data_IF_079366759297
#
_entry.id   IF_079366759297
#
_cell.length_a   1.000
_cell.length_b   1.000
_cell.length_c   1.000
_cell.angle_alpha   90.00
_cell.angle_beta   90.00
_cell.angle_gamma   90.00
#
_symmetry.space_group_name_H-M   'P 1'
#
loop_
_entity.id
_entity.type
_entity.pdbx_description
1 polymer ?
#
# COMPACT_ATOMS: atom_id res chain seq x y z
N UNK A 1 -5.51 -55.29 -15.83
CA UNK A 1 -4.50 -54.51 -16.78
C UNK A 1 -4.93 -53.16 -16.45
N UNK A 2 -6.35 -52.86 -17.44
CA UNK A 2 -7.17 -51.38 -17.30
C UNK A 2 -7.49 -50.80 -16.11
N UNK A 3 -7.31 -51.40 -15.28
CA UNK A 3 -8.20 -50.99 -13.84
C UNK A 3 -6.56 -50.24 -13.02
N UNK A 4 -5.49 -50.73 -13.09
CA UNK A 4 -4.17 -50.01 -12.57
C UNK A 4 -4.15 -48.64 -13.61
N UNK A 5 -4.56 -48.48 -14.63
CA UNK A 5 -4.69 -47.33 -15.31
C UNK A 5 -5.59 -46.02 -14.75
N UNK A 6 -6.99 -46.83 -14.73
CA UNK A 6 -7.47 -45.67 -14.07
C UNK A 6 -7.21 -45.24 -12.52
N UNK A 7 -6.58 -45.96 -11.75
CA UNK A 7 -6.34 -45.88 -10.19
C UNK A 7 -4.72 -44.78 -10.42
N UNK A 8 -4.14 -45.16 -11.32
CA UNK A 8 -2.98 -43.87 -11.84
C UNK A 8 -3.52 -42.63 -12.31
N UNK A 9 -4.71 -42.77 -13.23
CA UNK A 9 -5.28 -41.52 -13.43
C UNK A 9 -5.92 -40.79 -12.71
N UNK A 10 -6.53 -41.15 -11.32
CA UNK A 10 -7.42 -40.94 -10.26
C UNK A 10 -6.04 -40.50 -9.25
N UNK A 11 -5.23 -40.71 -8.75
CA UNK A 11 -4.19 -40.19 -8.00
C UNK A 11 -2.97 -38.87 -8.85
N UNK A 12 -3.29 -38.61 -10.01
CA UNK A 12 -2.61 -38.14 -10.82
C UNK A 12 -3.66 -36.94 -10.64
N UNK A 13 -4.91 -36.89 -10.80
CA UNK A 13 -6.02 -35.91 -10.85
C UNK A 13 -6.11 -35.06 -9.45
N UNK A 14 -6.03 -35.83 -8.15
CA UNK A 14 -6.21 -35.36 -7.05
C UNK A 14 -4.63 -34.69 -6.84
N UNK A 15 -3.71 -35.33 -7.09
CA UNK A 15 -2.34 -34.34 -6.86
C UNK A 15 -2.37 -33.02 -7.19
N UNK A 16 -3.39 -32.55 -8.57
CA UNK A 16 -3.07 -31.37 -8.98
C UNK A 16 -4.26 -30.19 -8.84
N UNK A 17 -5.17 -31.18 -7.75
CA UNK A 17 -6.19 -30.63 -6.98
C UNK A 17 -5.54 -29.90 -5.46
N UNK A 18 -4.18 -29.84 -5.38
CA UNK A 18 -3.99 -29.72 -3.99
C UNK A 18 -2.92 -28.60 -4.49
N UNK A 19 -2.79 -28.18 -4.98
CA UNK A 19 -1.85 -26.76 -5.53
C UNK A 19 -2.53 -26.03 -4.76
N UNK A 20 -1.83 -25.16 -3.59
CA UNK A 20 -2.16 -24.25 -2.89
C UNK A 20 -1.38 -22.79 -3.64
N UNK A 21 -2.45 -22.26 -3.15
CA UNK A 21 -2.70 -20.47 -3.74
C UNK A 21 -1.30 -19.88 -2.61
N UNK A 22 0.12 -19.99 -3.50
CA UNK A 22 1.09 -19.47 -3.17
C UNK A 22 0.99 -17.52 -2.94
N UNK A 23 0.26 -17.10 -1.91
CA UNK A 23 0.13 -15.76 -1.64
C UNK A 23 1.84 -15.42 -1.83
N UNK A 24 2.46 -14.67 -2.47
CA UNK A 24 3.88 -14.32 -3.02
C UNK A 24 3.81 -12.84 -2.16
N UNK A 25 4.60 -12.58 -0.80
CA UNK A 25 4.79 -11.21 -0.16
C UNK A 25 5.69 -10.88 -1.06
N UNK A 26 5.13 -9.77 -2.11
CA UNK A 26 5.71 -8.95 -2.47
C UNK A 26 6.43 -8.36 -1.89
N UNK A 27 7.70 -8.03 -1.58
CA UNK A 27 8.51 -6.97 -1.32
C UNK A 27 9.03 -6.08 -2.44
N UNK A 28 8.10 -5.03 -2.69
CA UNK A 28 8.90 -4.11 -3.76
C UNK A 28 10.34 -3.80 -3.23
N UNK A 29 10.99 -4.04 -3.60
CA UNK A 29 12.92 -3.58 -3.90
C UNK A 29 12.70 -2.56 -4.38
N UNK A 30 12.23 -1.28 -3.74
CA UNK A 30 12.05 0.16 -4.38
C UNK A 30 11.77 1.02 -3.01
N UNK A 31 11.21 2.31 -3.10
CA UNK A 31 10.70 3.26 -2.33
C UNK A 31 9.49 2.71 -2.24
N UNK A 32 8.80 2.07 -1.30
CA UNK A 32 6.77 2.21 -1.17
C UNK A 32 6.80 3.31 -1.38
N UNK A 33 5.32 3.43 -1.61
CA UNK A 33 4.25 4.25 -2.01
C UNK A 33 4.25 5.69 -0.84
N UNK A 34 4.23 5.27 0.45
CA UNK A 34 4.35 5.88 1.51
C UNK A 34 5.99 7.14 1.75
N UNK A 35 6.98 6.00 1.10
CA UNK A 35 8.31 6.57 0.87
C UNK A 35 8.52 7.52 -0.52
N UNK A 36 7.63 7.33 -1.20
CA UNK A 36 7.77 8.07 -2.31
C UNK A 36 7.08 9.36 -1.67
N UNK A 37 5.55 9.47 -0.97
CA UNK A 37 4.76 10.70 -0.68
C UNK A 37 5.82 11.10 0.13
N UNK A 38 6.61 10.58 1.06
CA UNK A 38 7.44 11.23 2.24
C UNK A 38 8.29 12.33 1.41
N UNK A 39 8.99 11.47 -0.10
CA UNK A 39 10.41 12.27 -1.00
C UNK A 39 9.38 13.43 -1.37
N UNK A 40 8.45 13.40 -2.20
CA UNK A 40 7.67 14.33 -2.36
C UNK A 40 7.35 15.16 -1.81
N UNK A 41 7.12 15.52 -0.37
CA UNK A 41 6.63 16.56 0.43
C UNK A 41 8.09 16.69 0.84
N UNK A 42 9.24 16.10 1.05
CA UNK A 42 10.99 16.56 1.59
C UNK A 42 11.32 17.33 0.44
N UNK A 43 11.04 17.17 -0.64
CA UNK A 43 12.16 17.74 -2.29
C UNK A 43 11.09 18.66 -2.79
N UNK A 44 9.50 18.97 -2.23
CA UNK A 44 9.06 20.09 -3.22
C UNK A 44 8.30 19.73 -4.22
N UNK A 45 7.83 18.34 -4.61
CA UNK A 45 7.49 17.37 -5.36
C UNK A 45 6.24 17.45 -5.30
N UNK A 46 5.18 18.38 -6.49
CA UNK A 46 4.22 19.07 -6.57
C UNK A 46 3.08 18.34 -7.72
N UNK A 47 3.69 17.45 -8.13
CA UNK A 47 2.93 16.62 -8.89
C UNK A 47 1.48 15.65 -8.74
N UNK A 48 0.84 15.72 -9.58
CA UNK A 48 -0.48 14.69 -9.31
C UNK A 48 0.29 13.29 -9.37
N UNK A 49 1.48 12.60 -9.53
CA UNK A 49 1.59 11.06 -9.58
C UNK A 49 1.92 11.50 -7.92
N UNK A 50 2.88 12.19 -7.77
CA UNK A 50 3.14 12.46 -6.35
C UNK A 50 2.26 11.85 -5.16
N UNK A 51 0.75 13.22 -5.22
CA UNK A 51 -0.65 13.04 -4.40
C UNK A 51 -0.92 11.82 -5.08
N UNK A 52 -0.76 11.10 -6.24
CA UNK A 52 -1.96 9.64 -6.35
C UNK A 52 -0.58 8.73 -5.28
N UNK A 53 0.48 8.64 -5.45
CA UNK A 53 1.25 7.92 -4.28
C UNK A 53 1.17 8.00 -3.01
N UNK A 54 0.94 9.18 -2.39
CA UNK A 54 0.26 9.46 -0.68
C UNK A 54 -1.16 8.70 -0.51
N UNK A 55 -1.67 8.62 -2.02
CA UNK A 55 -3.22 8.45 -1.77
C UNK A 55 -3.48 6.56 -1.35
N UNK A 56 -2.11 6.34 -2.36
CA UNK A 56 -2.39 4.58 -2.45
C UNK A 56 -1.69 4.08 -1.13
N UNK A 57 -0.75 4.78 -0.86
CA UNK A 57 -0.08 4.44 0.32
C UNK A 57 -1.34 5.02 1.65
N UNK A 58 -2.12 5.54 2.01
CA UNK A 58 -3.43 5.65 2.47
C UNK A 58 -4.19 4.36 2.24
N UNK A 59 -4.57 3.82 1.24
CA UNK A 59 -5.44 2.93 1.18
C UNK A 59 -4.60 1.57 1.59
N UNK A 60 -3.34 1.41 1.88
CA UNK A 60 -2.69 0.32 1.79
C UNK A 60 -3.20 -0.25 3.50
N UNK A 61 -3.54 -1.04 3.74
CA UNK A 61 -4.05 -1.62 5.37
C UNK A 61 -2.79 -1.88 6.12
N UNK A 62 -1.55 -2.28 5.57
CA UNK A 62 -1.23 -3.02 6.28
C UNK A 62 -0.44 -1.03 6.40
N UNK A 63 -0.46 -0.28 6.21
CA UNK A 63 0.04 0.63 7.27
C UNK A 63 -0.36 1.17 8.00
N UNK A 64 1.23 1.18 9.37
CA UNK A 64 1.20 1.56 10.59
C UNK A 64 0.09 2.80 10.84
N UNK A 65 -1.04 2.74 11.48
CA UNK A 65 -1.29 4.31 12.45
C UNK A 65 -0.16 5.24 12.33
N UNK A 66 1.30 4.89 12.75
CA UNK A 66 1.86 6.05 12.81
C UNK A 66 2.14 6.46 11.08
N UNK A 67 2.40 5.82 10.77
CA UNK A 67 2.74 5.77 9.50
C UNK A 67 1.75 6.28 8.15
N UNK A 68 0.35 6.50 8.64
CA UNK A 68 -0.42 6.51 8.36
C UNK A 68 -0.69 8.11 8.26
N UNK A 69 -0.65 8.67 9.43
CA UNK A 69 -0.87 9.96 10.47
C UNK A 69 0.43 10.36 9.44
N UNK A 70 1.86 10.06 9.56
CA UNK A 70 2.66 10.70 8.82
C UNK A 70 2.87 11.16 6.97
N UNK A 71 2.17 9.86 6.56
CA UNK A 71 1.43 10.17 5.11
C UNK A 71 0.53 11.17 4.65
N UNK A 72 -0.53 11.25 5.83
CA UNK A 72 -1.52 12.73 6.11
C UNK A 72 -0.71 13.66 6.20
N UNK A 73 0.17 13.84 7.00
CA UNK A 73 1.36 15.25 7.21
C UNK A 73 1.90 15.79 5.68
N UNK A 74 2.73 14.47 5.32
CA UNK A 74 3.04 14.60 4.07
C UNK A 74 2.20 15.25 2.54
N UNK A 75 1.03 14.47 2.38
CA UNK A 75 0.30 14.95 1.38
C UNK A 75 -0.47 16.03 1.52
N UNK A 76 -0.64 16.78 3.01
CA UNK A 76 -0.53 18.04 3.59
C UNK A 76 0.23 18.99 2.93
N UNK A 77 1.54 18.64 3.48
CA UNK A 77 2.78 19.52 2.49
C UNK A 77 2.52 19.89 1.12
N UNK A 78 2.37 18.86 0.82
CA UNK A 78 2.31 18.74 -0.57
C UNK A 78 1.15 19.82 -1.81
N UNK A 79 0.38 19.15 -0.75
CA UNK A 79 -1.38 20.12 -1.01
C UNK A 79 -1.40 21.34 -1.02
N UNK A 80 -0.27 22.02 -0.09
CA UNK A 80 -0.38 23.82 0.36
C UNK A 80 0.99 23.96 -0.59
N UNK A 81 1.76 23.22 -1.19
CA UNK A 81 2.97 23.76 -2.26
C UNK A 81 1.98 23.90 -3.43
N UNK A 82 1.42 23.00 -3.79
CA UNK A 82 0.53 22.95 -4.78
C UNK A 82 -1.00 23.49 -5.05
N UNK A 83 -0.64 25.20 -3.84
CA UNK A 83 -1.95 26.23 -3.70
C UNK A 83 -3.09 25.71 -3.45
N UNK A 84 -3.44 24.89 -3.10
CA UNK A 84 -4.62 23.72 -2.34
C UNK A 84 -5.01 24.02 -0.59
N UNK A 85 -4.69 24.79 -0.06
CA UNK A 85 -4.70 25.50 0.99
C UNK A 85 -5.97 24.39 1.68
N UNK A 86 -6.89 24.75 1.26
CA UNK A 86 -8.21 24.13 1.66
C UNK A 86 -8.22 22.60 2.33
N UNK A 87 -7.50 21.77 0.62
CA UNK A 87 -6.90 20.05 0.99
C UNK A 87 -6.10 19.98 1.70
N UNK A 88 -4.73 20.89 1.29
CA UNK A 88 -3.79 21.10 2.94
C UNK A 88 -4.20 20.86 4.09
N UNK A 89 -5.26 21.76 4.70
CA UNK A 89 -5.82 22.05 6.11
C UNK A 89 -6.46 20.76 6.58
N UNK A 90 -7.62 20.38 5.61
CA UNK A 90 -8.17 19.12 6.00
C UNK A 90 -7.21 17.61 5.78
N UNK A 91 -6.21 17.53 5.04
CA UNK A 91 -5.27 16.48 5.08
C UNK A 91 -4.61 16.70 6.55
N UNK A 92 -3.51 17.58 6.92
CA UNK A 92 -2.75 18.15 8.22
C UNK A 92 -3.89 17.81 9.32
N UNK A 93 -4.52 18.10 9.20
CA UNK A 93 -6.10 17.67 10.27
C UNK A 93 -6.60 16.23 10.44
N UNK A 94 -6.67 15.45 9.59
CA UNK A 94 -6.50 14.13 9.54
C UNK A 94 -5.36 13.71 10.08
N UNK A 95 -4.20 13.92 9.48
CA UNK A 95 -2.98 13.39 10.36
C UNK A 95 -2.54 13.58 12.07
N UNK A 96 -3.15 14.98 12.29
CA UNK A 96 -3.29 14.60 13.36
C UNK A 96 -3.94 13.96 14.14
N UNK A 97 -5.00 13.27 14.05
CA UNK A 97 -6.05 12.45 14.41
C UNK A 97 -5.14 11.17 14.70
N UNK A 98 -4.30 10.70 13.84
CA UNK A 98 -2.74 9.71 14.21
C UNK A 98 -2.35 10.28 15.10
N UNK A 99 -1.98 11.75 15.56
CA UNK A 99 -0.92 12.01 16.48
C UNK A 99 -1.38 11.37 18.48
N UNK A 100 -2.43 11.16 18.60
CA UNK A 100 -3.34 10.94 19.75
C UNK A 100 -3.06 8.99 19.60
N UNK A 101 -2.59 8.41 18.41
CA UNK A 101 -2.53 7.12 18.49
C UNK A 101 -1.28 6.39 19.23
N UNK A 102 -0.37 7.68 19.70
CA UNK A 102 0.38 7.42 20.02
C UNK A 102 0.41 6.78 21.34
N UNK A 103 0.34 5.27 21.52
CA UNK A 103 1.53 4.25 22.60
C UNK A 103 1.48 2.65 22.22
#
# INVERSE_FOLDING_TARGET
MKENYTYIFIVFFIVFLVSSYSHAAITVLGKGEATLCYHGAKFGYETRSVINKCKNALNDNSLSPKNRGATYVNLGIIYNNFSQPDKALLTLNRGKEYGGVQS
#
